data_IF_918509329960
#
_entry.id   IF_918509329960
#
_cell.length_a   1.000
_cell.length_b   1.000
_cell.length_c   1.000
_cell.angle_alpha   90.00
_cell.angle_beta   90.00
_cell.angle_gamma   90.00
#
_symmetry.space_group_name_H-M   'P 1'
#
loop_
_entity.id
_entity.type
_entity.pdbx_description
1 polymer ?
#
# COMPACT_ATOMS: atom_id res chain seq x y z
N UNK A 1 2.83 -33.33 12.15
CA UNK A 1 2.25 -33.20 10.73
C UNK A 1 2.33 -31.74 9.84
N UNK A 2 3.50 -32.16 9.08
CA UNK A 2 3.89 -30.57 8.23
C UNK A 2 2.33 -30.43 7.66
N UNK A 3 2.75 -28.71 8.10
CA UNK A 3 1.29 -27.59 7.89
C UNK A 3 1.38 -27.52 5.93
N UNK A 4 0.84 -27.41 5.43
CA UNK A 4 0.30 -26.58 4.20
C UNK A 4 -0.03 -25.33 3.79
N UNK A 5 0.80 -24.11 4.35
CA UNK A 5 0.82 -22.67 3.55
C UNK A 5 0.87 -22.18 2.79
N UNK A 6 -0.30 -21.32 1.93
CA UNK A 6 -0.33 -20.53 0.92
C UNK A 6 -0.43 -18.99 1.87
N UNK A 7 0.55 -18.50 1.32
CA UNK A 7 0.88 -16.65 1.51
C UNK A 7 0.71 -15.91 0.15
N UNK A 8 -0.26 -14.85 0.25
CA UNK A 8 0.20 -13.44 -0.66
C UNK A 8 0.78 -12.48 -0.12
N UNK A 9 1.73 -11.73 -0.21
CA UNK A 9 2.19 -10.34 0.29
C UNK A 9 1.97 -9.23 -1.01
N UNK A 10 1.59 -8.20 -0.51
CA UNK A 10 1.76 -6.85 -1.01
C UNK A 10 1.62 -5.90 -0.28
N UNK A 11 2.29 -4.76 -0.74
CA UNK A 11 2.61 -3.45 -0.49
C UNK A 11 2.73 -2.55 -1.45
N UNK A 12 1.67 -1.29 -1.09
CA UNK A 12 1.43 -0.26 -2.46
C UNK A 12 2.64 0.41 -2.35
N UNK A 13 3.93 0.59 -1.43
CA UNK A 13 4.82 1.39 -1.41
C UNK A 13 6.52 0.54 -1.42
N UNK A 14 6.11 0.10 -2.74
CA UNK A 14 7.72 -0.63 -3.35
C UNK A 14 7.84 -1.61 -3.64
N UNK A 15 9.06 -2.26 -3.34
CA UNK A 15 8.76 -3.71 -3.33
C UNK A 15 9.40 -4.39 -2.03
N UNK A 16 9.90 -3.53 -1.09
CA UNK A 16 10.92 -4.14 -0.11
C UNK A 16 9.97 -4.58 0.85
N UNK A 17 8.71 -3.83 1.47
CA UNK A 17 8.35 -4.66 2.66
C UNK A 17 7.20 -5.98 2.05
N UNK A 18 6.92 -5.94 0.82
CA UNK A 18 6.46 -6.91 -0.04
C UNK A 18 7.12 -8.23 0.03
N UNK A 19 8.86 -8.25 -0.27
CA UNK A 19 10.00 -9.71 -0.35
C UNK A 19 10.40 -9.83 1.25
N UNK A 20 10.52 -8.98 1.88
CA UNK A 20 10.78 -8.37 3.49
C UNK A 20 9.89 -9.33 4.32
N UNK A 21 8.27 -9.27 4.17
CA UNK A 21 7.38 -10.04 4.47
C UNK A 21 7.22 -11.10 3.97
N UNK A 22 7.31 -11.83 3.43
CA UNK A 22 7.34 -13.02 2.64
C UNK A 22 8.40 -13.74 2.90
N UNK A 23 9.45 -13.26 3.08
CA UNK A 23 11.10 -14.14 3.36
C UNK A 23 10.51 -14.27 4.76
N UNK A 24 10.26 -13.58 5.24
CA UNK A 24 9.57 -13.66 6.97
C UNK A 24 8.46 -14.65 7.52
N UNK A 25 8.43 -14.73 6.51
CA UNK A 25 6.70 -15.93 6.61
C UNK A 25 7.57 -17.50 5.56
N UNK A 26 8.24 -17.13 5.27
CA UNK A 26 9.49 -18.41 4.56
C UNK A 26 10.02 -18.76 5.79
N UNK A 27 10.61 -18.06 6.39
CA UNK A 27 12.22 -18.47 7.54
C UNK A 27 11.02 -19.28 8.77
N UNK A 28 9.84 -18.09 9.35
CA UNK A 28 9.06 -18.55 10.20
C UNK A 28 8.66 -20.02 10.09
N UNK A 29 8.29 -20.59 8.77
CA UNK A 29 7.33 -21.64 8.66
C UNK A 29 8.46 -22.54 8.56
N UNK A 30 9.88 -22.23 7.98
CA UNK A 30 10.78 -23.38 7.86
C UNK A 30 11.17 -23.98 9.63
N UNK A 31 11.07 -22.84 10.23
CA UNK A 31 11.41 -22.81 11.82
C UNK A 31 10.65 -24.00 12.42
N UNK A 32 9.27 -23.97 11.90
CA UNK A 32 8.09 -24.62 12.39
C UNK A 32 8.05 -26.08 11.57
N UNK A 33 8.55 -26.46 10.50
CA UNK A 33 9.06 -27.54 10.04
C UNK A 33 7.51 -27.40 8.92
N UNK A 34 7.22 -26.75 8.19
CA UNK A 34 5.81 -26.30 7.71
C UNK A 34 6.11 -25.78 5.99
N UNK A 35 5.00 -26.39 5.22
CA UNK A 35 5.61 -25.94 3.93
C UNK A 35 4.44 -24.73 3.92
N UNK A 36 5.66 -23.83 3.31
CA UNK A 36 4.41 -22.47 3.01
C UNK A 36 5.27 -22.23 1.11
N UNK A 37 4.47 -21.76 0.28
CA UNK A 37 4.59 -21.02 -0.71
C UNK A 37 4.22 -19.76 -0.46
N UNK A 38 5.23 -18.43 -1.00
CA UNK A 38 4.37 -17.17 -0.44
C UNK A 38 4.60 -16.56 -2.24
N UNK A 39 3.60 -16.18 -2.65
CA UNK A 39 3.17 -14.94 -3.88
C UNK A 39 3.62 -13.50 -3.26
N UNK A 40 4.58 -12.47 -4.16
CA UNK A 40 4.38 -11.62 -3.54
C UNK A 40 3.54 -10.94 -4.99
N UNK A 41 3.19 -9.30 -4.62
CA UNK A 41 2.59 -8.47 -5.37
C UNK A 41 2.93 -7.21 -5.01
N UNK A 42 3.67 -6.77 -5.92
CA UNK A 42 4.11 -5.04 -5.74
C UNK A 42 4.18 -4.56 -6.87
N UNK A 43 4.81 -3.49 -7.28
CA UNK A 43 4.86 -2.75 -8.14
C UNK A 43 5.42 -3.72 -9.45
N UNK A 44 6.78 -4.57 -9.29
CA UNK A 44 7.52 -5.25 -10.63
C UNK A 44 6.51 -6.69 -11.39
N UNK A 45 5.26 -6.07 -10.18
CA UNK A 45 4.30 -7.39 -10.91
C UNK A 45 3.89 -8.78 -9.72
N UNK A 46 3.45 -9.72 -10.11
CA UNK A 46 3.56 -10.77 -9.62
C UNK A 46 4.49 -11.72 -9.67
N UNK A 47 5.01 -12.56 -8.52
CA UNK A 47 6.37 -13.67 -8.39
C UNK A 47 5.68 -14.74 -7.83
N UNK A 48 6.32 -15.79 -7.93
CA UNK A 48 6.17 -16.93 -7.52
C UNK A 48 4.26 -17.05 -7.04
N UNK A 49 3.30 -17.02 -8.63
CA UNK A 49 2.30 -17.32 -8.34
C UNK A 49 1.85 -18.82 -8.16
N UNK A 50 0.60 -18.81 -7.14
CA UNK A 50 0.25 -20.09 -6.27
C UNK A 50 -0.79 -20.44 -7.60
N UNK A 51 -0.57 -21.63 -7.80
CA UNK A 51 -1.56 -22.61 -8.65
C UNK A 51 -2.44 -22.84 -8.26
N UNK A 52 -3.57 -23.17 -9.02
CA UNK A 52 -5.00 -23.59 -8.00
C UNK A 52 -4.88 -25.14 -7.23
N UNK A 53 -3.81 -26.20 -7.68
CA UNK A 53 -3.34 -27.13 -6.89
C UNK A 53 -3.03 -26.68 -5.32
N UNK A 54 -1.88 -25.45 -5.57
CA UNK A 54 -1.29 -25.51 -4.05
C UNK A 54 -2.69 -24.62 -3.11
N UNK A 55 -2.91 -23.97 -3.91
CA UNK A 55 -4.47 -23.01 -3.11
C UNK A 55 -5.40 -24.23 -2.44
N UNK A 56 -5.48 -25.63 -3.36
CA UNK A 56 -6.59 -26.43 -3.09
C UNK A 56 -5.63 -27.46 -2.00
N UNK A 57 -4.44 -27.40 -1.61
CA UNK A 57 -3.67 -28.53 -0.96
C UNK A 57 -3.75 -27.66 0.30
N UNK A 58 -3.69 -26.37 0.67
CA UNK A 58 -3.26 -25.53 1.97
C UNK A 58 -4.23 -25.74 2.78
N UNK A 59 -4.00 -25.52 4.14
CA UNK A 59 -4.69 -25.86 5.11
C UNK A 59 -5.02 -24.48 5.53
N UNK A 60 -4.09 -23.42 5.32
CA UNK A 60 -4.75 -21.88 5.29
C UNK A 60 -4.07 -21.17 4.84
N UNK A 61 -4.50 -19.99 4.19
CA UNK A 61 -3.95 -18.96 3.33
C UNK A 61 -3.73 -17.85 4.28
N UNK A 62 -2.52 -17.08 4.00
CA UNK A 62 -2.43 -16.16 4.87
C UNK A 62 -2.23 -14.58 3.95
N UNK A 63 -3.16 -13.98 3.85
CA UNK A 63 -3.20 -12.59 3.17
C UNK A 63 -2.73 -11.23 3.70
N UNK A 64 -1.44 -10.73 3.74
CA UNK A 64 -0.75 -9.95 4.51
C UNK A 64 -0.31 -9.04 3.35
N UNK A 65 -1.40 -7.71 3.30
CA UNK A 65 -1.32 -7.22 2.04
C UNK A 65 -1.33 -5.63 2.95
N UNK A 66 -1.38 -4.45 2.57
CA UNK A 66 -1.74 -3.33 2.88
C UNK A 66 -2.46 -2.60 1.44
N UNK A 67 -2.45 -3.13 1.19
CA UNK A 67 -3.83 -2.92 -0.47
C UNK A 67 -5.02 -4.10 -0.53
N UNK A 68 -5.63 -3.32 -1.18
CA UNK A 68 -6.93 -4.34 -1.77
C UNK A 68 -6.77 -5.31 -2.94
N UNK A 69 -6.60 -6.52 -2.77
CA UNK A 69 -6.30 -7.47 -3.73
C UNK A 69 -7.58 -8.80 -4.20
N UNK A 70 -7.53 -9.59 -5.38
CA UNK A 70 -8.27 -10.00 -5.92
C UNK A 70 -8.55 -11.00 -5.28
N UNK A 71 -9.24 -11.62 -4.32
CA UNK A 71 -8.85 -12.95 -3.61
C UNK A 71 -10.01 -13.99 -4.20
N UNK A 72 -10.35 -14.00 -5.14
CA UNK A 72 -11.69 -14.75 -6.23
C UNK A 72 -10.89 -16.56 -6.14
N UNK A 73 -9.54 -16.50 -5.92
CA UNK A 73 -9.07 -17.82 -6.06
C UNK A 73 -9.41 -18.60 -4.82
N UNK A 74 -9.30 -17.92 -3.70
CA UNK A 74 -9.46 -18.94 -2.26
C UNK A 74 -10.78 -18.67 -1.87
N UNK A 75 -11.81 -18.41 -2.46
CA UNK A 75 -13.11 -18.96 -1.92
C UNK A 75 -12.99 -20.34 -1.74
N UNK A 76 -13.64 -20.70 -0.41
CA UNK A 76 -13.95 -22.09 0.48
C UNK A 76 -12.61 -21.92 1.29
N UNK A 77 -11.43 -21.95 1.22
CA UNK A 77 -10.26 -21.25 1.96
C UNK A 77 -9.83 -20.87 3.61
N UNK A 78 -9.81 -21.40 4.03
CA UNK A 78 -9.23 -21.06 5.22
C UNK A 78 -8.83 -20.18 5.32
N UNK A 79 -8.64 -18.70 5.79
CA UNK A 79 -8.15 -17.33 5.24
C UNK A 79 -7.64 -16.35 6.63
N UNK A 80 -6.61 -15.91 6.27
CA UNK A 80 -6.64 -15.21 7.04
C UNK A 80 -5.66 -13.99 6.96
N UNK A 81 -6.30 -12.79 7.69
CA UNK A 81 -5.84 -11.26 7.23
C UNK A 81 -5.13 -10.80 7.69
N UNK A 82 -3.88 -9.91 7.20
CA UNK A 82 -3.06 -9.00 8.26
C UNK A 82 -2.65 -8.17 7.03
N UNK A 83 -1.36 -7.31 8.20
CA UNK A 83 -0.92 -6.12 7.53
C UNK A 83 0.69 -6.59 6.89
N UNK A 84 1.59 -6.24 5.69
CA UNK A 84 3.18 -6.40 5.86
C UNK A 84 4.47 -6.20 6.83
N UNK A 85 3.77 -5.11 7.99
CA UNK A 85 4.41 -4.63 8.35
C UNK A 85 4.15 -5.69 9.91
N UNK A 86 2.95 -6.30 10.07
CA UNK A 86 2.98 -7.09 10.99
C UNK A 86 3.52 -8.27 10.71
N UNK A 87 3.05 -8.99 9.45
CA UNK A 87 3.87 -10.35 9.17
C UNK A 87 5.95 -9.89 8.95
N UNK A 88 5.74 -9.20 8.86
CA UNK A 88 7.88 -8.73 8.95
C UNK A 88 7.80 -8.92 10.29
N UNK A 89 7.58 -8.05 11.06
CA UNK A 89 7.76 -7.67 12.67
C UNK A 89 7.53 -8.71 13.42
N UNK A 90 6.39 -9.68 13.31
CA UNK A 90 5.35 -10.64 14.51
C UNK A 90 5.03 -11.63 13.71
N UNK A 91 5.91 -12.50 12.46
CA UNK A 91 5.53 -13.55 11.96
C UNK A 91 5.34 -14.58 12.51
N UNK A 92 6.10 -15.24 13.60
CA UNK A 92 5.47 -15.82 14.52
C UNK A 92 3.83 -16.06 15.30
N UNK A 93 3.85 -14.60 15.49
CA UNK A 93 2.23 -14.30 16.08
C UNK A 93 1.67 -14.39 14.98
N UNK A 94 1.80 -13.70 14.14
CA UNK A 94 0.64 -14.00 12.74
C UNK A 94 0.30 -15.14 12.13
N UNK A 95 1.54 -16.11 12.22
CA UNK A 95 1.30 -17.57 11.70
C UNK A 95 0.27 -18.35 12.58
N UNK A 96 0.25 -17.60 14.16
CA UNK A 96 -0.45 -18.55 14.81
C UNK A 96 -1.51 -17.76 15.00
N UNK A 97 -1.69 -16.90 14.98
CA UNK A 97 -3.04 -16.19 14.56
C UNK A 97 -3.78 -16.78 13.39
N UNK A 98 -3.28 -17.40 12.34
CA UNK A 98 -3.20 -17.91 11.35
C UNK A 98 -4.22 -19.58 11.09
N UNK A 99 -3.41 -20.44 12.01
CA UNK A 99 -4.08 -21.48 12.39
C UNK A 99 -5.38 -20.99 13.06
N UNK A 100 -5.14 -20.16 14.39
CA UNK A 100 -6.08 -20.39 15.57
C UNK A 100 -7.53 -19.38 14.76
N UNK A 101 -7.38 -18.07 14.26
CA UNK A 101 -8.28 -17.52 13.64
C UNK A 101 -8.75 -17.59 12.18
N UNK A 102 -7.88 -18.09 11.03
CA UNK A 102 -8.03 -18.19 9.90
C UNK A 102 -9.90 -18.60 9.44
N UNK A 103 -10.13 -17.97 9.01
CA UNK A 103 -11.96 -17.85 8.44
C UNK A 103 -12.12 -18.63 6.63
N UNK A 104 -13.63 -19.30 7.10
CA UNK A 104 -13.96 -19.62 5.63
C UNK A 104 -13.93 -18.69 4.57
N UNK A 105 -13.31 -18.22 4.01
CA UNK A 105 -13.46 -17.16 2.75
C UNK A 105 -14.66 -17.39 1.96
N UNK A 106 -15.66 -16.87 2.05
CA UNK A 106 -16.93 -16.82 0.99
C UNK A 106 -17.08 -16.01 -0.40
N UNK A 107 -16.03 -15.08 -0.47
CA UNK A 107 -16.19 -14.44 -1.63
C UNK A 107 -17.37 -13.21 -0.99
N UNK A 108 -16.47 -12.24 -2.10
CA UNK A 108 -17.37 -10.72 -1.75
C UNK A 108 -18.57 -11.33 -2.46
N UNK A 109 -19.75 -12.06 -2.07
CA UNK A 109 -20.82 -11.19 -2.23
C UNK A 109 -21.24 -9.84 -1.02
N UNK A 110 -21.07 -9.25 -1.33
CA UNK A 110 -21.30 -8.34 -0.03
C UNK A 110 -21.53 -7.92 1.25
N UNK A 111 -20.89 -7.87 2.11
CA UNK A 111 -21.18 -7.64 3.40
C UNK A 111 -19.82 -7.67 4.00
N UNK A 112 -19.85 -5.99 4.16
CA UNK A 112 -19.12 -5.31 5.37
C UNK A 112 -19.79 -6.05 6.76
N UNK A 113 -18.55 -6.49 7.82
CA UNK A 113 -18.98 -6.70 9.18
C UNK A 113 -17.74 -6.44 9.73
N UNK A 114 -17.35 -5.68 10.30
CA UNK A 114 -17.04 -5.09 11.44
C UNK A 114 -16.46 -6.40 12.61
N UNK A 115 -14.94 -5.87 13.20
CA UNK A 115 -14.28 -6.58 14.60
C UNK A 115 -13.65 -5.15 15.05
N UNK A 116 -14.10 -4.56 15.50
CA UNK A 116 -13.42 -3.95 16.89
C UNK A 116 -11.68 -3.27 16.90
N UNK A 117 -11.57 -2.24 16.28
CA UNK A 117 -11.16 -1.33 16.72
C UNK A 117 -11.61 0.29 16.49
N UNK A 118 -10.99 1.02 17.83
CA UNK A 118 -12.13 2.51 17.44
C UNK A 118 -11.43 3.35 16.37
N UNK A 119 -11.68 3.03 14.88
CA UNK A 119 -11.13 3.30 14.16
C UNK A 119 -11.50 4.43 13.66
N UNK A 120 -10.06 5.65 13.55
CA UNK A 120 -10.85 6.94 13.15
C UNK A 120 -11.63 7.00 11.42
N UNK A 121 -12.80 8.22 12.11
CA UNK A 121 -13.78 7.90 10.67
C UNK A 121 -13.44 7.95 9.35
N UNK A 122 -13.94 6.95 8.72
CA UNK A 122 -13.11 6.61 7.43
C UNK A 122 -12.80 7.34 6.34
N UNK A 123 -13.48 8.51 6.52
CA UNK A 123 -13.19 10.29 5.83
C UNK A 123 -11.76 10.47 6.27
N UNK A 124 -11.48 10.24 7.38
CA UNK A 124 -10.21 10.64 8.36
C UNK A 124 -8.69 10.08 7.38
N UNK A 125 -9.01 8.85 7.55
CA UNK A 125 -8.00 7.89 6.20
C UNK A 125 -8.06 8.06 5.10
N UNK A 126 -9.30 8.49 4.55
CA UNK A 126 -9.34 8.65 2.98
C UNK A 126 -8.63 10.16 2.93
N UNK A 127 -8.60 11.17 3.72
CA UNK A 127 -8.35 12.21 3.84
C UNK A 127 -6.55 12.69 3.94
N UNK A 128 -6.14 11.57 4.93
CA UNK A 128 -4.91 10.92 5.58
C UNK A 128 -4.26 10.58 3.92
N UNK A 129 -4.45 9.62 3.54
CA UNK A 129 -4.24 9.19 2.47
C UNK A 129 -3.81 10.07 1.42
N UNK A 130 -4.45 11.25 1.23
CA UNK A 130 -4.35 12.56 -0.14
C UNK A 130 -3.00 13.57 0.15
N UNK A 131 -3.08 13.76 2.20
CA UNK A 131 -2.23 14.82 2.58
C UNK A 131 -0.71 13.94 2.48
N UNK A 132 -0.89 12.51 2.96
CA UNK A 132 0.45 11.39 2.60
C UNK A 132 0.85 12.17 1.64
N UNK A 133 0.44 12.03 0.66
CA UNK A 133 1.31 11.46 -0.98
C UNK A 133 1.29 13.54 -0.97
N UNK A 134 0.14 13.95 -1.04
CA UNK A 134 0.71 15.32 -1.20
C UNK A 134 2.03 15.99 -0.35
N UNK A 135 2.49 15.50 0.65
CA UNK A 135 3.56 16.18 1.66
C UNK A 135 4.36 16.37 1.04
N UNK A 136 5.33 15.51 0.13
CA UNK A 136 6.52 15.42 -0.31
C UNK A 136 6.53 16.48 -1.90
N UNK A 137 5.28 16.60 -2.47
CA UNK A 137 5.41 17.76 -3.71
C UNK A 137 5.70 18.72 -2.89
N UNK A 138 4.64 19.69 -1.73
CA UNK A 138 4.77 20.28 -0.89
C UNK A 138 6.28 20.79 -0.26
N UNK A 139 6.41 19.77 0.59
CA UNK A 139 7.98 19.94 1.09
C UNK A 139 9.24 20.54 -0.06
N UNK A 140 9.29 19.43 -1.28
CA UNK A 140 10.06 19.78 -2.52
C UNK A 140 9.89 20.83 -2.70
N UNK A 141 8.68 21.44 -3.22
CA UNK A 141 8.41 22.80 -3.49
C UNK A 141 9.08 23.94 -3.01
N UNK A 142 8.41 23.86 -1.57
CA UNK A 142 8.58 24.69 -0.36
C UNK A 142 10.04 24.97 0.09
N UNK A 143 11.25 23.91 -0.38
CA UNK A 143 12.47 24.14 -0.37
C UNK A 143 13.08 24.34 -1.56
N UNK A 144 12.49 24.51 -2.83
CA UNK A 144 13.08 24.70 -4.14
C UNK A 144 12.57 26.51 -3.79
N UNK A 145 11.69 27.09 -3.24
CA UNK A 145 11.34 28.49 -3.30
C UNK A 145 12.39 29.42 -2.44
N UNK A 146 12.60 28.86 -1.27
CA UNK A 146 13.59 28.97 0.19
C UNK A 146 14.70 29.10 -0.78
N UNK A 147 14.87 28.27 -1.66
CA UNK A 147 16.43 28.06 -2.36
C UNK A 147 16.32 29.07 -3.23
N UNK A 148 15.20 29.69 -3.45
CA UNK A 148 15.59 30.39 -5.09
C UNK A 148 15.63 31.88 -4.05
N UNK A 149 15.44 32.26 -3.12
CA UNK A 149 15.42 33.64 -2.06
C UNK A 149 16.63 33.61 -1.85
N UNK A 150 17.57 32.77 -1.76
CA UNK A 150 19.43 32.85 -1.13
C UNK A 150 19.60 33.84 -1.99
N UNK A 151 19.38 33.70 -3.24
CA UNK A 151 19.82 34.55 -4.45
C UNK A 151 19.28 35.90 -4.56
N UNK A 152 19.04 36.33 -3.57
CA UNK A 152 18.10 37.61 -3.72
C UNK A 152 16.59 37.67 -3.71
N UNK A 153 15.42 38.12 -2.76
CA UNK A 153 14.21 38.06 -2.92
C UNK A 153 13.07 38.42 -4.04
N UNK A 154 13.79 39.05 -5.07
CA UNK A 154 13.36 40.18 -6.52
C UNK A 154 14.08 38.90 -7.57
N UNK A 155 15.08 37.60 -7.56
CA UNK A 155 16.23 37.25 -8.31
C UNK A 155 15.18 36.05 -8.89
N UNK A 156 14.04 35.82 -8.25
CA UNK A 156 13.23 35.12 -9.79
C UNK A 156 12.54 35.87 -10.97
N UNK A 157 12.68 37.15 -10.94
CA UNK A 157 11.86 37.87 -11.67
C UNK A 157 13.03 37.51 -13.16
N UNK A 158 14.46 37.23 -13.06
CA UNK A 158 15.38 38.03 -14.44
C UNK A 158 15.25 36.54 -14.88
N UNK A 159 14.56 36.41 -16.04
CA UNK A 159 14.30 34.73 -16.82
C UNK A 159 15.61 34.41 -16.99
N UNK A 160 15.80 33.34 -16.81
CA UNK A 160 17.54 32.47 -17.78
C UNK A 160 18.10 32.13 -16.05
N UNK A 161 17.93 32.33 -14.95
CA UNK A 161 18.63 32.51 -13.82
C UNK A 161 17.98 31.13 -12.98
N UNK A 162 19.05 30.89 -12.37
CA UNK A 162 19.04 29.72 -11.40
C UNK A 162 17.53 29.87 -10.58
N UNK A 163 17.60 30.76 -9.69
CA UNK A 163 16.42 31.52 -9.05
C UNK A 163 15.05 31.47 -9.70
N UNK A 164 15.40 32.02 -10.85
CA UNK A 164 13.85 31.61 -11.59
C UNK A 164 13.57 30.65 -11.75
N UNK A 165 14.69 29.18 -12.51
CA UNK A 165 14.27 28.40 -12.24
C UNK A 165 13.77 27.41 -11.17
N UNK A 166 14.23 27.76 -10.22
CA UNK A 166 13.55 27.22 -8.52
C UNK A 166 12.66 27.39 -8.27
N UNK A 167 12.42 29.14 -8.75
CA UNK A 167 10.78 29.60 -8.31
C UNK A 167 9.90 28.76 -8.87
N UNK A 168 10.01 28.77 -10.79
CA UNK A 168 9.30 28.19 -11.12
C UNK A 168 8.57 26.42 -10.98
N UNK A 169 9.62 25.46 -10.99
CA UNK A 169 9.81 24.64 -10.20
C UNK A 169 9.07 24.77 -8.80
N UNK A 170 8.95 25.28 -7.81
CA UNK A 170 8.46 25.05 -6.93
C UNK A 170 6.99 25.93 -6.65
N UNK A 171 7.23 26.93 -7.08
CA UNK A 171 5.77 28.14 -7.02
C UNK A 171 4.85 27.29 -8.10
N UNK A 172 5.15 27.76 -9.56
CA UNK A 172 4.39 27.36 -10.29
C UNK A 172 4.05 25.81 -10.51
N UNK A 173 5.19 25.05 -10.27
CA UNK A 173 5.05 23.64 -10.61
C UNK A 173 4.45 22.83 -9.93
N UNK A 174 5.63 22.88 -8.42
CA UNK A 174 4.93 21.55 -7.57
C UNK A 174 3.96 22.37 -6.52
N UNK A 175 3.43 23.39 -6.03
CA UNK A 175 2.33 24.14 -5.65
C UNK A 175 0.83 24.11 -6.45
N UNK A 176 1.04 24.27 -7.69
CA UNK A 176 -0.18 23.95 -8.70
C UNK A 176 -0.45 22.72 -8.60
N UNK A 177 0.24 21.80 -8.43
CA UNK A 177 -0.67 20.41 -8.32
C UNK A 177 -0.43 19.60 -7.00
N UNK A 178 -0.27 20.44 -6.09
CA UNK A 178 -0.73 20.40 -4.50
C UNK A 178 -2.33 19.97 -4.65
N UNK A 179 -3.09 20.47 -4.68
CA UNK A 179 -4.61 20.28 -4.77
C UNK A 179 -4.78 18.95 -5.92
N UNK A 180 -4.73 18.78 -7.25
CA UNK A 180 -4.46 18.32 -7.87
C UNK A 180 -4.28 16.72 -6.90
N UNK A 181 -2.95 16.61 -6.33
CA UNK A 181 -2.72 15.49 -6.11
C UNK A 181 -2.70 15.01 -5.07
N UNK A 182 -3.54 15.76 -3.92
CA UNK A 182 -4.69 15.71 -2.74
C UNK A 182 -5.91 15.10 -2.86
N UNK A 183 -6.54 15.64 -4.06
CA UNK A 183 -8.04 15.25 -4.23
C UNK A 183 -7.65 14.31 -4.87
N UNK A 184 -6.67 14.00 -6.57
CA UNK A 184 -6.44 12.69 -7.01
C UNK A 184 -6.62 11.20 -5.83
N UNK A 185 -5.40 11.76 -4.88
CA UNK A 185 -5.08 10.42 -4.25
C UNK A 185 -6.32 10.17 -2.65
N UNK A 186 -6.92 11.13 -2.86
CA UNK A 186 -8.40 11.24 -1.76
C UNK A 186 -9.08 9.96 -2.62
N UNK A 187 -9.62 10.89 -3.85
CA UNK A 187 -10.42 9.51 -4.84
C UNK A 187 -9.89 7.84 -4.86
N UNK A 188 -8.56 8.02 -4.94
CA UNK A 188 -8.10 6.46 -5.28
C UNK A 188 -8.13 6.21 -3.44
N UNK A 189 -8.21 6.68 -2.82
CA UNK A 189 -8.56 5.91 -1.29
C UNK A 189 -10.08 5.61 -1.62
N UNK A 190 -10.77 6.10 -2.47
CA UNK A 190 -12.22 5.46 -2.37
C UNK A 190 -12.48 4.66 -3.83
N UNK A 191 -12.29 4.62 -4.75
CA UNK A 191 -12.49 4.51 -5.64
C UNK A 191 -11.14 3.26 -6.75
N UNK A 192 -10.18 3.27 -5.67
CA UNK A 192 -8.73 2.69 -6.41
C UNK A 192 -8.59 3.44 -8.00
N UNK A 193 -7.67 2.78 -8.60
CA UNK A 193 -7.68 3.18 -9.86
C UNK A 193 -8.71 4.13 -10.78
N UNK A 194 -9.69 3.47 -10.53
CA UNK A 194 -10.86 4.17 -11.33
C UNK A 194 -10.86 5.99 -11.00
N UNK A 195 -10.99 6.11 -9.52
CA UNK A 195 -10.96 7.21 -8.99
C UNK A 195 -9.30 8.27 -9.04
N UNK A 196 -8.69 7.77 -9.48
CA UNK A 196 -7.50 8.78 -9.83
C UNK A 196 -7.88 9.57 -11.11
N UNK A 197 -8.29 9.72 -12.30
CA UNK A 197 -8.32 10.01 -13.13
C UNK A 197 -9.35 11.63 -12.78
N UNK A 198 -10.52 11.23 -12.45
CA UNK A 198 -11.49 12.48 -12.20
C UNK A 198 -10.87 13.26 -10.91
N UNK A 199 -10.61 12.29 -9.53
CA UNK A 199 -9.55 12.90 -8.71
C UNK A 199 -8.65 14.19 -8.91
N UNK A 200 -7.69 13.74 -10.46
CA UNK A 200 -6.70 14.61 -10.13
C UNK A 200 -7.11 15.65 -10.98
N UNK A 201 -8.32 15.05 -11.71
CA UNK A 201 -8.81 16.43 -13.31
C UNK A 201 -9.83 17.51 -12.13
N UNK A 202 -10.61 17.10 -11.64
CA UNK A 202 -11.51 18.12 -11.01
C UNK A 202 -11.70 18.76 -9.96
N UNK A 203 -9.84 19.24 -9.72
CA UNK A 203 -10.34 20.32 -8.91
C UNK A 203 -9.98 21.58 -8.77
N UNK A 204 -10.69 22.17 -10.24
CA UNK A 204 -11.02 23.45 -10.99
C UNK A 204 -12.37 23.81 -11.19
#
# INVERSE_FOLDING_TARGET
MTKKIVAVTACPTGVAHTFMAAEALEIEARKRGDWIKVETRGSVGAKNTLTAEEIAQADVVIIAADIELDLSGFVGKRLYRTSTGAALKKSAQEMDNAFNSAEVYQGSAGRSSSAGKTELPDVYKHLMTGVSHMLPLVVAGGLCIALSFVFGIQAFNEPGTLAAALFQIGGKAAFALMVPVLAGFIAFSIADRPGLAPGLIGPE
#
